data_IF_972765336125
#
_entry.id   IF_972765336125
#
_cell.length_a   1.000
_cell.length_b   1.000
_cell.length_c   1.000
_cell.angle_alpha   90.00
_cell.angle_beta   90.00
_cell.angle_gamma   90.00
#
_symmetry.space_group_name_H-M   'P 1'
#
loop_
_entity.id
_entity.type
_entity.pdbx_description
1 polymer ?
#
# COMPACT_ATOMS: atom_id res chain seq x y z
N UNK A 1 41.66 -1.80 -63.17
CA UNK A 1 41.66 -2.34 -62.05
C UNK A 1 40.83 -1.95 -60.89
N UNK A 2 39.33 -2.56 -61.11
CA UNK A 2 38.02 -2.02 -60.25
C UNK A 2 37.94 -2.47 -59.22
N UNK A 3 37.62 -1.58 -57.94
CA UNK A 3 37.83 -2.39 -56.56
C UNK A 3 36.26 -1.99 -56.30
N UNK A 4 35.48 -3.53 -56.37
CA UNK A 4 34.51 -3.46 -55.90
C UNK A 4 34.33 -3.34 -54.30
N UNK A 5 33.61 -1.90 -54.19
CA UNK A 5 32.78 -2.35 -52.51
C UNK A 5 31.98 -3.56 -52.64
N UNK A 6 32.43 -4.70 -51.45
CA UNK A 6 30.90 -5.44 -50.65
C UNK A 6 29.57 -4.12 -50.55
N UNK A 7 28.45 -4.64 -51.52
CA UNK A 7 27.62 -4.23 -51.04
C UNK A 7 27.09 -4.57 -49.44
N UNK A 8 26.65 -3.43 -48.50
CA UNK A 8 26.82 -3.20 -46.96
C UNK A 8 25.24 -4.38 -46.98
N UNK A 9 25.58 -5.17 -46.10
CA UNK A 9 24.63 -6.46 -45.64
C UNK A 9 23.27 -5.52 -45.69
N UNK A 10 21.71 -5.26 -45.57
CA UNK A 10 21.26 -4.86 -45.40
C UNK A 10 19.94 -5.40 -44.07
N UNK A 11 20.66 -6.22 -43.92
CA UNK A 11 19.90 -7.02 -42.47
C UNK A 11 20.23 -7.15 -40.62
N UNK A 12 21.68 -6.17 -40.86
CA UNK A 12 22.22 -6.14 -39.73
C UNK A 12 21.76 -4.80 -38.55
N UNK A 13 20.86 -4.64 -37.64
CA UNK A 13 20.40 -3.35 -36.95
C UNK A 13 22.09 -3.36 -36.84
N UNK A 14 22.09 -1.38 -36.65
CA UNK A 14 23.34 -0.74 -35.70
C UNK A 14 23.40 -1.19 -34.72
N UNK A 15 24.51 -0.90 -34.29
CA UNK A 15 25.18 -1.19 -33.02
C UNK A 15 24.30 -0.29 -32.29
N UNK A 16 23.84 0.22 -31.91
CA UNK A 16 23.04 1.12 -31.16
C UNK A 16 21.95 0.19 -30.81
N UNK A 17 21.00 -0.28 -31.79
CA UNK A 17 19.91 -0.68 -31.49
C UNK A 17 20.14 -2.60 -31.04
N UNK A 18 21.29 -3.22 -31.46
CA UNK A 18 22.09 -4.42 -30.75
C UNK A 18 21.98 -3.79 -28.94
N UNK A 19 22.59 -3.18 -28.75
CA UNK A 19 22.69 -2.52 -27.45
C UNK A 19 21.71 -2.02 -26.51
N UNK A 20 20.99 -1.52 -27.22
CA UNK A 20 19.40 -1.61 -26.93
C UNK A 20 18.29 -3.06 -26.88
N UNK A 21 19.02 -3.64 -27.56
CA UNK A 21 17.83 -5.05 -27.35
C UNK A 21 18.33 -5.80 -26.29
N UNK A 22 20.25 -5.60 -25.65
CA UNK A 22 20.93 -6.17 -25.19
C UNK A 22 20.40 -6.02 -23.28
N UNK A 23 20.53 -4.14 -23.97
CA UNK A 23 19.65 -3.34 -22.01
C UNK A 23 18.30 -4.00 -22.03
N UNK A 24 17.61 -4.20 -22.97
CA UNK A 24 16.12 -4.41 -22.53
C UNK A 24 16.21 -5.81 -21.87
N UNK A 25 17.03 -7.05 -22.70
CA UNK A 25 16.48 -8.24 -22.26
C UNK A 25 17.56 -8.43 -20.95
N UNK A 26 18.32 -7.96 -20.65
CA UNK A 26 18.96 -7.66 -19.26
C UNK A 26 18.28 -7.79 -18.18
N UNK A 27 17.41 -6.02 -18.52
CA UNK A 27 16.25 -5.69 -17.62
C UNK A 27 14.82 -6.40 -17.58
N UNK A 28 14.47 -7.10 -18.49
CA UNK A 28 13.63 -8.02 -18.23
C UNK A 28 13.87 -9.49 -17.50
N UNK A 29 15.06 -9.74 -17.65
CA UNK A 29 15.44 -10.59 -16.35
C UNK A 29 15.20 -10.78 -15.30
N UNK A 30 15.09 -8.95 -14.79
CA UNK A 30 15.05 -8.71 -13.41
C UNK A 30 13.94 -8.75 -12.64
N UNK A 31 13.11 -9.37 -11.79
CA UNK A 31 12.03 -9.25 -11.15
C UNK A 31 11.68 -7.64 -10.83
N UNK A 32 12.31 -7.15 -10.44
CA UNK A 32 11.44 -5.52 -10.43
C UNK A 32 11.26 -4.72 -11.37
N UNK A 33 11.59 -5.56 -12.59
CA UNK A 33 11.37 -4.14 -13.86
C UNK A 33 10.18 -4.93 -14.22
N UNK A 34 9.91 -6.74 -13.77
CA UNK A 34 8.82 -7.60 -14.62
C UNK A 34 7.92 -7.16 -13.72
N UNK A 35 7.99 -5.98 -12.30
CA UNK A 35 6.87 -6.28 -11.34
C UNK A 35 6.25 -4.78 -11.47
N UNK A 36 7.62 -3.89 -11.72
CA UNK A 36 6.89 -2.31 -12.30
C UNK A 36 6.32 -2.43 -13.77
N UNK A 37 6.69 -3.21 -14.81
CA UNK A 37 6.02 -3.66 -16.14
C UNK A 37 4.54 -4.19 -15.55
N UNK A 38 4.20 -5.27 -15.04
CA UNK A 38 2.79 -5.58 -14.74
C UNK A 38 1.94 -4.60 -13.98
N UNK A 39 2.48 -3.85 -13.22
CA UNK A 39 1.83 -2.52 -12.44
C UNK A 39 1.72 -1.49 -13.97
N UNK A 40 2.89 -1.32 -14.40
CA UNK A 40 2.15 -0.20 -15.99
C UNK A 40 0.93 -1.03 -16.71
N UNK A 41 1.01 -2.36 -17.01
CA UNK A 41 0.60 -2.73 -18.65
C UNK A 41 -1.37 -2.98 -17.84
N UNK A 42 -1.00 -3.45 -15.84
CA UNK A 42 -2.64 -3.39 -15.47
C UNK A 42 -3.22 -1.95 -14.83
N UNK A 43 -2.98 -1.01 -15.69
CA UNK A 43 -2.59 0.74 -15.30
C UNK A 43 -2.89 1.12 -13.48
N UNK A 44 -2.21 0.56 -13.45
CA UNK A 44 -1.17 0.44 -11.74
C UNK A 44 -1.58 2.05 -11.26
N UNK A 45 -0.83 3.22 -11.92
CA UNK A 45 -1.51 4.49 -12.10
C UNK A 45 -2.91 5.11 -11.77
N UNK A 46 -3.37 4.84 -12.46
CA UNK A 46 -4.97 5.04 -12.65
C UNK A 46 -5.77 4.66 -11.17
N UNK A 47 -5.21 2.88 -11.45
CA UNK A 47 -5.20 2.33 -9.85
C UNK A 47 -5.46 3.20 -8.69
N UNK A 48 -4.21 3.95 -8.68
CA UNK A 48 -2.87 4.48 -6.94
C UNK A 48 -4.20 5.51 -7.36
N UNK A 49 -4.75 6.58 -8.28
CA UNK A 49 -5.86 8.04 -8.20
C UNK A 49 -6.55 7.09 -7.55
N UNK A 50 -7.27 6.04 -8.00
CA UNK A 50 -8.91 5.55 -7.57
C UNK A 50 -8.94 5.50 -6.12
N UNK A 51 -8.00 4.63 -5.47
CA UNK A 51 -7.98 4.55 -4.05
C UNK A 51 -7.72 5.71 -3.26
N UNK A 52 -6.25 6.60 -4.13
CA UNK A 52 -6.09 7.80 -3.12
C UNK A 52 -7.23 8.65 -2.99
N UNK A 53 -7.94 9.07 -4.06
CA UNK A 53 -9.43 9.93 -3.52
C UNK A 53 -10.42 9.25 -2.73
N UNK A 54 -10.75 7.65 -2.90
CA UNK A 54 -11.75 6.71 -1.84
C UNK A 54 -10.76 6.99 -0.59
N UNK A 55 -9.34 6.72 -0.11
CA UNK A 55 -8.60 6.99 0.70
C UNK A 55 -8.56 8.54 1.55
N UNK A 56 -8.56 9.94 0.49
CA UNK A 56 -9.13 10.88 1.35
C UNK A 56 -10.01 10.77 2.08
N UNK A 57 -11.42 10.14 1.58
CA UNK A 57 -12.65 10.53 2.61
C UNK A 57 -12.10 9.74 3.60
N UNK A 58 -11.72 8.13 3.58
CA UNK A 58 -11.66 7.50 4.62
C UNK A 58 -10.84 7.94 5.44
N UNK A 59 -9.78 8.46 5.19
CA UNK A 59 -8.87 8.85 6.50
C UNK A 59 -10.10 10.12 7.08
N UNK A 60 -10.55 11.06 6.56
CA UNK A 60 -11.40 11.65 7.29
C UNK A 60 -12.44 11.14 7.90
N UNK A 61 -13.11 10.17 7.41
CA UNK A 61 -14.22 9.70 8.14
C UNK A 61 -13.93 8.25 9.11
N UNK A 62 -12.72 7.99 8.93
CA UNK A 62 -12.12 7.10 10.02
C UNK A 62 -11.59 8.32 11.04
N UNK A 63 -10.72 9.55 11.07
CA UNK A 63 -10.52 10.28 12.04
C UNK A 63 -11.54 10.24 13.02
N UNK A 64 -12.65 11.08 12.23
CA UNK A 64 -14.21 10.88 12.89
C UNK A 64 -14.30 10.30 13.84
N UNK A 65 -14.72 8.76 13.23
CA UNK A 65 -15.12 8.16 13.79
C UNK A 65 -14.00 7.59 14.87
N UNK A 66 -13.08 7.54 14.78
CA UNK A 66 -12.13 7.30 15.64
C UNK A 66 -11.69 7.92 16.97
N UNK A 67 -11.97 9.21 16.48
CA UNK A 67 -11.97 10.18 17.85
C UNK A 67 -13.41 10.40 18.11
N UNK A 68 -14.20 9.67 17.71
CA UNK A 68 -15.78 9.62 18.15
C UNK A 68 -15.79 8.72 19.23
N UNK A 69 -15.07 7.33 18.84
CA UNK A 69 -15.23 6.55 19.89
C UNK A 69 -14.28 6.84 20.83
N UNK A 70 -12.90 7.28 20.80
CA UNK A 70 -12.05 7.96 21.65
C UNK A 70 -12.64 8.95 22.78
N UNK A 71 -13.64 9.99 22.19
CA UNK A 71 -14.16 10.66 22.60
C UNK A 71 -15.10 10.15 23.89
N UNK A 72 -15.83 9.25 23.97
CA UNK A 72 -16.61 8.55 24.60
C UNK A 72 -16.00 7.77 25.24
N UNK A 73 -14.84 6.75 25.40
CA UNK A 73 -14.39 6.08 25.76
C UNK A 73 -13.19 6.85 26.82
N UNK A 74 -12.28 7.81 26.46
CA UNK A 74 -11.28 8.43 26.81
C UNK A 74 -11.75 9.53 27.50
N UNK A 75 -13.18 10.13 28.05
CA UNK A 75 -13.46 11.14 28.40
C UNK A 75 -12.74 11.10 29.62
N UNK A 76 -12.10 12.65 30.15
CA UNK A 76 -11.02 12.75 31.11
C UNK A 76 -9.30 12.18 30.98
N UNK A 77 -9.05 11.54 30.12
CA UNK A 77 -7.78 11.12 29.76
C UNK A 77 -6.68 11.68 29.07
N UNK A 78 -6.41 13.03 29.23
CA UNK A 78 -5.49 13.60 28.54
C UNK A 78 -4.14 13.34 28.06
N UNK A 79 -3.32 12.35 28.64
CA UNK A 79 -2.52 11.79 28.12
C UNK A 79 -2.98 10.73 26.86
N UNK A 80 -4.22 9.80 27.10
CA UNK A 80 -4.43 8.53 26.39
C UNK A 80 -4.86 9.58 25.09
N UNK A 81 -4.69 10.63 25.39
CA UNK A 81 -5.70 11.85 24.11
C UNK A 81 -4.97 12.30 23.26
N UNK A 82 -3.33 12.62 23.91
CA UNK A 82 -2.19 12.81 23.55
C UNK A 82 -1.51 11.58 22.77
N UNK A 83 -1.69 10.21 23.07
CA UNK A 83 -0.83 9.64 22.31
C UNK A 83 -1.90 9.07 21.30
N UNK A 84 -2.57 8.92 20.67
CA UNK A 84 -3.81 8.44 19.89
C UNK A 84 -3.03 9.94 19.26
N UNK A 85 -3.54 10.94 19.31
CA UNK A 85 -2.91 12.17 18.21
C UNK A 85 -1.39 11.97 17.79
N UNK A 86 -0.51 11.24 18.64
CA UNK A 86 0.91 11.54 18.12
C UNK A 86 0.89 10.19 17.36
N UNK A 87 -0.04 9.46 17.33
CA UNK A 87 0.39 7.61 16.61
C UNK A 87 -0.52 8.19 15.54
N UNK A 88 -1.91 8.78 15.07
CA UNK A 88 -2.08 9.20 13.66
C UNK A 88 -1.21 10.01 12.98
N UNK A 89 -0.74 11.10 13.56
CA UNK A 89 0.55 11.95 13.46
C UNK A 89 1.72 11.27 12.73
N UNK A 90 1.78 10.23 13.40
CA UNK A 90 3.35 9.65 13.17
C UNK A 90 2.77 8.74 11.58
N UNK A 91 1.44 8.32 11.75
CA UNK A 91 0.99 7.33 10.36
C UNK A 91 0.92 8.42 9.10
N UNK A 92 0.12 9.30 9.70
CA UNK A 92 -0.76 10.42 8.45
C UNK A 92 0.15 11.80 8.63
N UNK A 93 1.61 12.08 8.19
CA UNK A 93 1.56 13.49 8.40
C UNK A 93 0.76 14.51 7.74
N UNK A 94 0.74 15.65 8.53
CA UNK A 94 -0.01 16.84 8.50
C UNK A 94 -1.60 16.59 8.71
N UNK A 95 -2.62 15.52 8.73
CA UNK A 95 -4.14 15.34 8.78
C UNK A 95 -4.14 15.96 10.08
N UNK A 96 -3.28 16.11 11.15
CA UNK A 96 -3.86 16.38 12.09
C UNK A 96 -2.63 16.93 13.32
N UNK A 97 -2.82 17.89 13.73
CA UNK A 97 -1.76 18.83 14.88
C UNK A 97 -1.94 20.18 14.77
N UNK A 98 -1.02 21.20 14.99
CA UNK A 98 -0.84 22.46 15.05
C UNK A 98 -1.09 22.66 13.65
N UNK A 99 -1.01 22.78 12.62
CA UNK A 99 -0.98 23.08 11.15
C UNK A 99 -1.69 21.71 10.04
N UNK A 100 -2.54 20.17 10.99
CA UNK A 100 -3.25 19.74 10.62
C UNK A 100 -4.21 20.15 9.79
N UNK A 101 -5.18 19.53 8.76
CA UNK A 101 -5.97 19.47 8.16
C UNK A 101 -7.60 19.69 9.17
N UNK A 102 -7.35 18.81 9.76
CA UNK A 102 -8.45 18.85 11.16
C UNK A 102 -7.92 19.04 12.35
N UNK A 103 -9.15 20.20 12.79
CA UNK A 103 -8.50 20.49 14.21
C UNK A 103 -8.98 19.23 15.61
N UNK A 104 -8.15 19.03 16.08
CA UNK A 104 -8.79 17.86 17.09
C UNK A 104 -9.81 18.64 18.58
N UNK A 105 -9.68 19.63 18.92
CA UNK A 105 -10.07 20.43 19.43
C UNK A 105 -12.00 20.38 19.17
N UNK A 106 -12.28 20.54 17.85
CA UNK A 106 -13.14 20.01 17.10
C UNK A 106 -14.08 18.55 17.41
N UNK A 107 -12.79 17.71 17.34
CA UNK A 107 -13.35 16.06 17.52
C UNK A 107 -13.97 16.16 18.94
N UNK A 108 -13.77 16.86 19.78
CA UNK A 108 -14.26 16.25 21.35
C UNK A 108 -15.45 16.53 21.71
N UNK A 109 -16.50 16.59 20.45
CA UNK A 109 -18.17 16.53 20.59
C UNK A 109 -18.74 15.22 20.64
N UNK A 110 -19.31 14.67 21.74
CA UNK A 110 -19.99 13.78 21.16
C UNK A 110 -20.92 13.31 20.13
N UNK A 111 -20.91 12.11 19.19
CA UNK A 111 -21.92 11.84 18.74
C UNK A 111 -23.20 11.99 19.30
N UNK A 112 -23.58 12.45 18.74
CA UNK A 112 -25.10 12.48 19.21
C UNK A 112 -26.01 11.04 18.61
N UNK A 113 -26.45 10.50 19.58
CA UNK A 113 -27.76 9.22 19.15
C UNK A 113 -29.08 9.60 19.14
N UNK A 114 -29.29 10.73 17.85
CA UNK A 114 -30.16 10.75 16.69
C UNK A 114 -30.30 10.10 16.01
N UNK A 115 -31.11 10.08 14.83
CA UNK A 115 -31.84 9.47 13.60
C UNK A 115 -30.72 9.78 12.82
N UNK A 116 -30.14 11.31 12.51
CA UNK A 116 -29.19 12.13 12.28
C UNK A 116 -27.90 11.68 12.46
N UNK A 117 -27.73 11.02 13.53
CA UNK A 117 -25.91 10.50 14.02
C UNK A 117 -26.31 9.32 13.74
N UNK A 118 -27.04 8.36 13.45
CA UNK A 118 -26.81 6.91 12.89
C UNK A 118 -27.13 6.86 11.14
N UNK A 119 -27.76 7.89 10.66
CA UNK A 119 -27.27 8.26 9.17
C UNK A 119 -25.84 8.65 9.08
N UNK A 120 -25.05 9.96 9.71
CA UNK A 120 -23.88 10.25 9.90
C UNK A 120 -22.73 8.95 10.05
N UNK A 121 -23.21 7.99 10.51
CA UNK A 121 -22.74 6.72 11.40
C UNK A 121 -21.86 5.91 9.82
N UNK A 122 -23.80 5.59 9.76
CA UNK A 122 -23.29 4.51 8.36
C UNK A 122 -22.49 5.21 7.56
N UNK A 123 -22.74 6.32 6.81
CA UNK A 123 -22.68 7.35 5.95
C UNK A 123 -20.54 7.02 5.87
N UNK A 124 -20.08 7.47 7.71
CA UNK A 124 -18.80 7.31 7.62
C UNK A 124 -18.61 6.33 7.91
N UNK A 125 -19.14 5.15 8.27
CA UNK A 125 -18.49 3.23 8.06
C UNK A 125 -18.87 3.52 6.33
N UNK A 126 -19.58 3.54 5.66
CA UNK A 126 -19.03 3.65 4.60
C UNK A 126 -18.26 4.42 3.46
N UNK A 127 -17.86 5.29 3.84
CA UNK A 127 -16.53 6.09 3.28
C UNK A 127 -15.60 5.73 3.96
N UNK A 128 -14.93 5.11 5.18
CA UNK A 128 -13.96 4.39 5.73
C UNK A 128 -13.65 3.01 5.13
N UNK A 129 -14.80 2.23 4.68
CA UNK A 129 -14.77 1.39 4.42
C UNK A 129 -14.38 1.46 3.03
N UNK A 130 -14.88 2.75 2.43
CA UNK A 130 -14.71 2.75 0.70
C UNK A 130 -13.05 2.60 -0.05
N UNK A 131 -11.72 2.99 0.61
CA UNK A 131 -10.69 3.32 0.74
C UNK A 131 -10.12 1.62 -0.13
N UNK A 132 -10.27 0.69 1.47
CA UNK A 132 -9.83 -0.31 1.01
C UNK A 132 -11.04 -1.56 0.17
N UNK A 133 -12.03 -0.94 0.12
CA UNK A 133 -12.83 -1.85 -1.52
C UNK A 133 -11.84 -0.91 -2.72
N UNK A 134 -11.54 -0.16 -3.29
CA UNK A 134 -10.65 0.08 -4.13
C UNK A 134 -9.23 -0.41 -4.23
N UNK A 135 -8.76 -0.36 -2.65
CA UNK A 135 -7.65 -1.27 -2.78
C UNK A 135 -8.13 -2.81 -3.41
N UNK A 136 -8.51 -3.37 -2.56
CA UNK A 136 -9.28 -4.77 -3.20
C UNK A 136 -9.71 -5.01 -4.40
N UNK A 137 -10.19 -3.56 -5.46
CA UNK A 137 -10.32 -4.17 -6.75
C UNK A 137 -9.15 -4.03 -7.60
N UNK A 138 -8.24 -2.80 -7.05
CA UNK A 138 -6.84 -2.67 -7.54
C UNK A 138 -6.06 -3.89 -7.52
N UNK A 139 -5.69 -4.56 -6.40
CA UNK A 139 -4.87 -5.59 -6.04
C UNK A 139 -5.69 -6.27 -6.82
N UNK A 140 -7.10 -6.74 -6.33
CA UNK A 140 -7.56 -7.88 -7.54
C UNK A 140 -6.93 -7.89 -9.28
N UNK A 141 -7.50 -6.36 -9.64
CA UNK A 141 -7.06 -6.54 -10.99
C UNK A 141 -5.54 -6.78 -11.29
N UNK A 142 -4.59 -6.17 -10.52
CA UNK A 142 -3.42 -6.58 -10.74
C UNK A 142 -3.04 -7.88 -10.65
N UNK A 143 -4.20 -8.69 -9.66
CA UNK A 143 -3.24 -10.22 -9.57
C UNK A 143 -4.05 -10.94 -10.41
N UNK A 144 -5.17 -10.51 -11.71
CA UNK A 144 -5.90 -11.29 -11.97
C UNK A 144 -7.21 -12.17 -11.63
N UNK A 145 -7.50 -11.98 -10.46
CA UNK A 145 -8.56 -12.58 -9.71
C UNK A 145 -9.89 -10.97 -10.03
N UNK A 146 -10.07 -10.45 -10.89
CA UNK A 146 -11.41 -9.40 -10.33
C UNK A 146 -12.89 -10.33 -10.69
N UNK A 147 -12.52 -11.26 -10.81
CA UNK A 147 -14.08 -11.88 -11.73
C UNK A 147 -14.20 -12.98 -10.33
N UNK A 148 -13.53 -13.10 -9.48
CA UNK A 148 -14.44 -13.95 -7.93
C UNK A 148 -15.44 -13.09 -7.10
N UNK A 149 -16.47 -13.61 -7.42
CA UNK A 149 -17.76 -12.86 -6.97
C UNK A 149 -17.61 -13.72 -5.41
N UNK A 150 -17.42 -12.87 -4.37
CA UNK A 150 -17.55 -13.45 -2.79
C UNK A 150 -19.03 -11.91 -2.55
N UNK A 151 -19.81 -13.02 -1.84
CA UNK A 151 -21.56 -12.33 -1.34
C UNK A 151 -20.71 -11.18 -0.95
N UNK A 152 -21.26 -9.89 -0.53
CA UNK A 152 -21.25 -8.47 -0.62
C UNK A 152 -20.67 -8.49 0.74
N UNK A 153 -21.65 -9.07 1.78
CA UNK A 153 -21.32 -9.21 3.58
C UNK A 153 -20.37 -9.36 3.78
N UNK A 154 -19.63 -10.57 3.07
CA UNK A 154 -18.20 -11.25 3.69
C UNK A 154 -17.51 -10.10 2.99
N UNK A 155 -17.43 -9.37 2.10
CA UNK A 155 -16.75 -8.27 1.63
C UNK A 155 -16.20 -7.10 2.64
N UNK A 156 -17.27 -6.55 2.80
CA UNK A 156 -17.67 -5.63 3.98
C UNK A 156 -17.18 -6.06 5.42
N UNK A 157 -17.68 -7.59 5.74
CA UNK A 157 -16.93 -7.93 7.10
C UNK A 157 -15.51 -8.14 6.96
N UNK A 158 -14.85 -8.49 5.86
CA UNK A 158 -13.55 -8.28 5.91
C UNK A 158 -12.66 -7.61 5.91
N UNK A 159 -13.30 -6.44 5.22
CA UNK A 159 -12.59 -4.52 5.02
C UNK A 159 -13.25 -4.56 6.42
N UNK A 160 -13.88 -4.48 7.56
CA UNK A 160 -14.16 -4.19 8.47
C UNK A 160 -12.64 -5.12 9.68
N UNK A 161 -12.56 -5.81 9.34
CA UNK A 161 -11.76 -6.45 10.27
C UNK A 161 -10.27 -6.37 10.20
N UNK A 162 -10.07 -5.95 8.41
CA UNK A 162 -8.88 -5.36 8.35
C UNK A 162 -8.44 -3.83 8.96
N UNK A 163 -9.83 -2.81 8.53
CA UNK A 163 -9.42 -1.62 9.32
C UNK A 163 -9.39 -1.93 10.69
N UNK A 164 -9.86 -2.79 11.45
CA UNK A 164 -9.54 -2.65 12.65
C UNK A 164 -8.23 -3.53 13.17
N UNK A 165 -7.74 -4.02 12.14
CA UNK A 165 -6.30 -4.47 12.41
C UNK A 165 -5.35 -3.32 12.18
N UNK A 166 -5.59 -2.44 11.26
CA UNK A 166 -5.11 -1.56 10.96
C UNK A 166 -4.65 -0.73 12.22
N UNK A 167 -6.16 -0.02 12.72
CA UNK A 167 -6.33 0.62 13.99
C UNK A 167 -5.88 -0.03 15.33
N UNK A 168 -5.52 -1.57 15.23
CA UNK A 168 -4.83 -2.02 16.54
C UNK A 168 -3.72 -1.81 16.21
N UNK A 169 -2.71 -1.49 14.61
CA UNK A 169 -1.36 -1.60 14.93
C UNK A 169 -0.85 -0.59 14.97
N UNK A 170 -1.58 0.71 15.08
CA UNK A 170 -1.45 1.83 15.32
C UNK A 170 -1.10 2.15 16.83
N UNK A 171 -2.28 1.27 17.75
CA UNK A 171 -1.97 1.17 19.17
C UNK A 171 -0.79 0.71 19.40
N UNK A 172 -0.71 -0.59 19.07
CA UNK A 172 0.41 -1.55 18.95
C UNK A 172 1.68 -0.51 18.84
N UNK A 173 1.90 0.38 17.84
CA UNK A 173 2.73 0.84 17.56
C UNK A 173 2.96 2.43 18.54
N UNK A 174 1.78 3.03 18.73
CA UNK A 174 2.00 3.97 20.11
C UNK A 174 2.14 3.65 21.51
N UNK A 175 1.96 2.27 21.81
CA UNK A 175 2.09 1.54 23.04
C UNK A 175 4.16 1.45 23.27
N UNK A 176 4.81 0.51 21.60
CA UNK A 176 5.78 0.04 21.50
C UNK A 176 6.88 1.46 21.92
N UNK A 177 6.16 2.49 21.43
CA UNK A 177 7.15 4.39 21.28
C UNK A 177 7.33 4.62 22.91
N UNK A 178 5.85 4.35 23.46
CA UNK A 178 5.94 4.64 25.13
C UNK A 178 6.69 4.23 25.58
N UNK A 179 6.57 2.52 25.43
CA UNK A 179 7.32 1.13 26.49
C UNK A 179 8.83 1.52 25.90
N UNK A 180 9.28 1.86 24.78
CA UNK A 180 10.57 2.59 24.10
C UNK A 180 11.35 3.10 24.42
N UNK A 181 10.56 4.58 25.00
CA UNK A 181 11.37 5.58 25.69
C UNK A 181 11.67 5.43 27.08
N UNK A 182 10.66 4.44 28.06
CA UNK A 182 10.73 4.39 28.98
C UNK A 182 11.72 3.63 29.48
N UNK A 183 11.81 1.91 28.36
CA UNK A 183 13.02 1.28 28.63
C UNK A 183 14.43 1.94 28.23
N UNK A 184 14.64 2.56 27.60
CA UNK A 184 16.23 3.58 27.34
C UNK A 184 16.18 4.71 29.00
N UNK A 185 15.50 4.79 29.10
CA UNK A 185 15.28 5.91 30.49
C UNK A 185 15.63 5.08 31.63
N UNK A 186 15.36 3.61 32.07
CA UNK A 186 15.88 2.67 32.56
C UNK A 186 17.07 2.19 31.95
N UNK A 187 17.27 1.57 30.98
CA UNK A 187 18.48 1.18 30.70
C UNK A 187 19.59 1.90 30.81
N UNK A 188 19.41 3.69 30.48
CA UNK A 188 20.58 4.44 30.70
C UNK A 188 20.77 4.84 32.86
N UNK A 189 19.75 4.89 32.89
CA UNK A 189 19.68 4.80 34.20
C UNK A 189 20.48 3.71 34.91
N UNK A 190 20.58 2.62 34.61
CA UNK A 190 21.15 1.18 35.31
C UNK A 190 22.60 1.46 35.04
N UNK A 191 23.34 1.89 33.32
CA UNK A 191 24.28 1.85 32.88
C UNK A 191 25.35 3.55 33.19
N UNK A 192 24.79 4.19 34.18
CA UNK A 192 25.55 5.86 34.38
C UNK A 192 25.50 6.60 33.36
N UNK A 193 24.86 6.29 31.90
CA UNK A 193 25.23 6.76 30.64
C UNK A 193 24.44 8.28 30.69
N UNK A 194 24.49 9.23 30.44
CA UNK A 194 23.89 10.75 30.52
C UNK A 194 22.95 10.19 29.48
N UNK A 195 21.52 10.19 29.63
CA UNK A 195 20.32 10.19 28.89
C UNK A 195 20.62 10.58 27.40
N UNK A 196 21.62 11.52 26.61
CA UNK A 196 21.92 11.96 25.77
C UNK A 196 23.00 11.55 25.32
N UNK A 197 23.60 10.59 25.50
CA UNK A 197 24.24 9.70 24.98
C UNK A 197 24.37 9.38 23.32
N UNK A 198 24.76 9.90 22.17
CA UNK A 198 24.76 9.80 20.96
C UNK A 198 24.02 8.14 20.39
N UNK A 199 24.91 7.09 21.25
CA UNK A 199 24.82 5.92 21.00
C UNK A 199 23.19 5.53 21.49
N UNK A 200 22.74 6.20 22.53
CA UNK A 200 21.42 5.33 22.84
C UNK A 200 20.57 6.39 21.99
N UNK A 201 20.42 7.48 21.57
CA UNK A 201 19.26 7.87 20.42
C UNK A 201 19.40 7.58 19.58
N UNK A 202 20.38 7.15 18.94
CA UNK A 202 20.69 6.25 17.56
C UNK A 202 20.11 4.57 17.87
N UNK A 203 20.27 4.39 19.02
CA UNK A 203 19.41 2.82 18.99
C UNK A 203 17.71 3.23 19.28
N UNK A 204 17.29 4.14 19.74
CA UNK A 204 15.90 4.26 19.76
C UNK A 204 15.26 4.24 18.27
N UNK A 205 16.29 5.41 17.54
CA UNK A 205 15.91 5.89 15.94
C UNK A 205 16.09 4.68 15.42
N UNK A 206 17.24 3.60 15.26
CA UNK A 206 16.62 2.69 14.46
C UNK A 206 15.85 1.74 14.77
N UNK A 207 15.38 1.06 16.14
CA UNK A 207 14.74 0.43 16.88
C UNK A 207 13.36 0.79 16.34
N UNK A 208 12.88 2.13 16.54
CA UNK A 208 11.63 2.55 15.76
C UNK A 208 11.07 2.21 14.01
N UNK A 209 12.74 3.20 13.51
CA UNK A 209 12.80 2.43 12.10
C UNK A 209 12.24 1.11 11.76
N UNK A 210 13.00 0.34 12.35
CA UNK A 210 13.10 -1.66 12.26
C UNK A 210 11.08 -2.03 12.88
N UNK A 211 10.86 -1.33 13.67
CA UNK A 211 8.92 -1.71 14.24
C UNK A 211 8.19 -0.73 12.93
N UNK A 212 8.88 0.00 12.09
CA UNK A 212 8.42 0.72 11.58
C UNK A 212 7.95 0.02 10.32
N UNK A 213 9.10 -0.24 9.72
CA UNK A 213 9.30 -1.16 8.61
C UNK A 213 8.59 -2.21 8.70
N UNK A 214 8.67 -2.91 9.54
CA UNK A 214 8.01 -4.11 10.19
C UNK A 214 6.97 -4.82 10.33
N UNK A 215 5.57 -2.88 10.22
CA UNK A 215 4.48 -2.93 10.32
C UNK A 215 3.82 -2.92 9.10
N UNK A 216 4.86 -1.71 8.72
CA UNK A 216 4.47 -1.40 6.88
C UNK A 216 4.51 -2.86 6.44
N UNK A 217 5.52 -3.80 6.35
CA UNK A 217 5.63 -4.87 5.25
C UNK A 217 4.65 -6.06 6.02
N UNK A 218 4.18 -6.17 7.05
CA UNK A 218 3.21 -6.32 7.66
C UNK A 218 1.97 -6.32 7.22
N UNK A 219 1.75 -4.98 6.80
CA UNK A 219 0.46 -4.19 6.24
C UNK A 219 0.36 -4.84 5.26
N UNK A 220 1.63 -4.74 4.41
CA UNK A 220 1.45 -5.09 3.03
C UNK A 220 0.98 -6.68 2.48
N UNK A 221 1.93 -7.71 3.16
CA UNK A 221 1.79 -8.67 3.17
C UNK A 221 0.11 -9.06 3.59
N UNK A 222 -0.26 -8.20 5.18
CA UNK A 222 -1.68 -8.45 4.77
C UNK A 222 -2.93 -8.20 4.19
N UNK A 223 -2.59 -7.47 3.46
CA UNK A 223 -3.34 -6.58 2.18
C UNK A 223 -3.28 -7.77 1.35
N UNK A 224 -1.90 -7.83 0.89
CA UNK A 224 -1.86 -8.90 -0.54
C UNK A 224 -2.83 -10.19 -0.08
N UNK A 225 -2.25 -11.15 0.93
CA UNK A 225 -3.10 -12.23 1.25
C UNK A 225 -4.58 -12.22 1.85
N UNK A 226 -4.89 -11.16 2.22
CA UNK A 226 -6.47 -10.90 2.38
C UNK A 226 -7.36 -9.98 1.36
N UNK A 227 -7.01 -9.00 0.15
CA UNK A 227 -7.57 -8.73 -0.86
C UNK A 227 -7.60 -9.40 -1.99
N UNK A 228 -5.89 -9.93 -2.48
CA UNK A 228 -5.85 -10.38 -3.75
C UNK A 228 -6.39 -11.93 -4.21
N UNK A 229 -6.63 -12.53 -3.16
CA UNK A 229 -7.84 -13.79 -3.91
C UNK A 229 -6.60 -14.79 -4.23
N UNK A 230 -5.46 -14.61 -4.20
CA UNK A 230 -4.47 -15.18 -4.51
C UNK A 230 -3.50 -16.41 -3.19
N UNK A 231 -3.49 -17.55 -3.77
CA UNK A 231 -2.54 -18.08 -2.41
C UNK A 231 -1.68 -18.57 -2.81
N UNK A 232 -0.61 -17.42 -2.58
CA UNK A 232 0.75 -17.22 -2.83
C UNK A 232 1.63 -17.48 -1.06
N UNK A 233 3.19 -18.88 -1.88
CA UNK A 233 4.27 -18.82 -0.86
C UNK A 233 4.26 -17.80 0.20
N UNK A 234 4.54 -18.09 1.54
CA UNK A 234 5.22 -17.13 2.58
C UNK A 234 6.52 -16.31 1.95
N UNK A 235 6.93 -17.12 1.47
CA UNK A 235 8.69 -16.47 0.51
C UNK A 235 8.31 -15.52 -0.45
N UNK A 236 7.46 -15.78 -1.26
CA UNK A 236 6.61 -15.34 -2.41
C UNK A 236 6.22 -13.64 -1.93
N UNK A 237 5.43 -13.91 -0.73
CA UNK A 237 4.85 -12.80 0.14
C UNK A 237 5.60 -11.64 0.91
N UNK A 238 6.59 -12.24 1.24
CA UNK A 238 7.25 -11.15 2.11
C UNK A 238 8.83 -10.97 1.00
N UNK A 239 9.22 -11.49 0.49
CA UNK A 239 9.66 -10.76 -0.99
C UNK A 239 9.68 -9.59 -1.38
N UNK A 240 7.94 -9.12 -1.58
CA UNK A 240 7.37 -8.32 -1.90
C UNK A 240 6.90 -7.55 -1.20
N UNK A 241 6.63 -7.95 0.18
CA UNK A 241 6.28 -6.95 1.13
C UNK A 241 7.38 -6.61 2.14
N UNK A 242 8.04 -6.58 2.18
CA UNK A 242 9.87 -6.16 2.85
C UNK A 242 9.89 -5.06 1.68
N UNK A 243 10.00 -5.31 0.18
CA UNK A 243 10.54 -4.40 -0.89
C UNK A 243 9.53 -3.57 -0.78
N UNK A 244 8.18 -3.17 -0.46
CA UNK A 244 7.29 -2.12 -0.45
C UNK A 244 7.63 -1.80 0.91
N UNK A 245 7.61 -2.28 1.98
CA UNK A 245 7.68 -1.84 3.59
C UNK A 245 9.06 -0.77 3.27
N UNK A 246 10.05 -1.47 2.53
CA UNK A 246 11.05 -0.13 2.53
C UNK A 246 10.14 0.96 2.05
N UNK A 247 9.72 0.80 0.60
CA UNK A 247 9.34 1.82 -0.15
C UNK A 247 8.22 2.94 0.90
N UNK A 248 7.48 2.03 1.40
CA UNK A 248 6.69 2.99 2.89
C UNK A 248 7.30 3.65 3.35
N UNK A 249 8.92 2.93 4.28
CA UNK A 249 9.38 3.70 5.27
C UNK A 249 10.57 4.66 4.42
N UNK A 250 10.71 4.86 3.66
CA UNK A 250 11.62 5.93 2.50
C UNK A 250 10.34 7.37 2.07
N UNK A 251 8.86 6.61 1.94
CA UNK A 251 8.39 7.93 1.66
C UNK A 251 7.90 8.29 3.07
N UNK A 252 7.79 7.85 4.06
CA UNK A 252 7.86 8.52 5.58
C UNK A 252 8.46 9.79 6.21
N UNK A 253 9.57 9.06 5.56
CA UNK A 253 11.39 9.81 6.18
C UNK A 253 11.08 11.21 5.40
N UNK A 254 10.85 10.40 3.86
CA UNK A 254 10.71 12.21 3.11
C UNK A 254 9.15 12.65 3.51
N UNK A 255 8.22 12.11 3.91
CA UNK A 255 7.06 13.34 3.87
C UNK A 255 7.34 14.01 5.32
N UNK A 256 8.39 13.59 6.43
CA UNK A 256 9.15 14.81 7.20
C UNK A 256 9.61 15.69 6.72
N UNK A 257 10.05 15.65 5.48
CA UNK A 257 10.67 17.23 4.91
C UNK A 257 9.32 17.83 4.31
N UNK A 258 8.12 17.67 3.92
CA UNK A 258 7.63 18.05 2.88
C UNK A 258 6.30 19.03 4.00
N UNK A 259 6.25 18.37 5.14
CA UNK A 259 5.63 19.52 6.33
C UNK A 259 6.36 20.66 6.62
N UNK A 260 7.44 20.76 6.51
CA UNK A 260 8.13 21.76 7.00
C UNK A 260 8.62 22.95 6.01
N UNK A 261 8.28 22.62 4.85
CA UNK A 261 8.34 23.67 4.15
C UNK A 261 7.29 24.24 3.34
N UNK A 262 5.83 24.19 4.18
CA UNK A 262 4.54 25.11 3.53
C UNK A 262 4.28 26.08 4.18
N UNK A 263 5.05 26.79 4.50
CA UNK A 263 4.34 28.16 5.69
C UNK A 263 5.06 28.92 5.78
N UNK A 264 4.69 29.88 4.33
CA UNK A 264 4.76 31.35 4.28
C UNK A 264 3.78 32.16 4.07
N UNK A 265 2.58 31.26 3.59
CA UNK A 265 1.76 32.34 3.52
C UNK A 265 0.26 31.08 4.14
N UNK A 266 -0.84 31.68 5.20
CA UNK A 266 -1.84 31.00 6.01
C UNK A 266 -3.04 30.62 4.91
N UNK A 267 -2.80 31.33 3.82
CA UNK A 267 -4.46 31.02 2.73
C UNK A 267 -4.14 30.02 2.12
N UNK A 268 -2.71 29.97 1.72
CA UNK A 268 -2.65 28.53 1.30
C UNK A 268 -1.61 27.37 1.92
N UNK A 269 -1.67 27.59 3.28
CA UNK A 269 -0.81 26.70 4.35
C UNK A 269 -2.20 25.26 4.33
N UNK A 270 -3.70 25.70 4.65
CA UNK A 270 -4.58 24.39 4.58
C UNK A 270 -4.71 23.82 3.09
N UNK A 271 -4.36 24.72 2.45
CA UNK A 271 -4.64 23.70 1.08
C UNK A 271 -3.11 23.10 0.65
N UNK A 272 -2.17 23.56 0.97
CA UNK A 272 -0.89 23.30 0.47
C UNK A 272 -0.47 21.74 1.62
N UNK A 273 -1.39 21.55 2.61
CA UNK A 273 -1.50 20.31 3.79
C UNK A 273 -2.52 19.23 3.21
N UNK A 274 -3.14 20.04 2.53
CA UNK A 274 -4.31 18.83 2.50
C UNK A 274 -3.31 18.40 0.92
N UNK A 275 -2.53 19.04 -0.29
CA UNK A 275 -2.49 18.58 -1.37
C UNK A 275 -1.04 17.88 -1.03
N UNK A 276 -0.10 18.25 -0.10
CA UNK A 276 0.85 17.39 0.89
C UNK A 276 0.17 15.36 1.12
N UNK A 277 -1.04 15.42 1.95
CA UNK A 277 -1.70 14.54 2.09
C UNK A 277 -2.22 13.87 1.01
N UNK A 278 -2.62 14.18 -0.28
CA UNK A 278 -3.12 13.73 -1.23
C UNK A 278 -1.85 13.08 -2.26
N UNK A 279 -0.69 13.85 -2.41
CA UNK A 279 0.57 13.38 -2.57
C UNK A 279 0.96 12.15 -1.51
N UNK A 280 0.80 11.91 -0.76
CA UNK A 280 1.32 11.37 0.22
C UNK A 280 0.31 9.96 0.01
N UNK A 281 -0.56 10.55 -0.05
CA UNK A 281 -1.87 8.99 -0.05
C UNK A 281 -1.59 8.22 -1.53
N UNK A 282 -0.99 9.10 -2.64
CA UNK A 282 -1.14 8.35 -4.10
C UNK A 282 -0.11 7.90 -4.07
N UNK A 283 1.48 8.01 -3.17
CA UNK A 283 2.71 7.94 -3.54
C UNK A 283 2.34 6.51 -2.68
N UNK A 284 1.76 6.50 -1.54
CA UNK A 284 1.62 5.45 -0.68
C UNK A 284 1.18 3.93 -1.36
N UNK A 285 -0.12 4.09 -2.35
CA UNK A 285 -1.24 3.68 -3.08
C UNK A 285 -0.09 3.02 -3.85
N UNK A 286 0.96 3.74 -4.55
CA UNK A 286 1.73 3.42 -5.72
C UNK A 286 2.41 2.30 -5.17
N UNK A 287 3.05 2.81 -4.31
CA UNK A 287 4.09 1.64 -3.93
C UNK A 287 3.76 0.13 -3.44
N UNK A 288 2.74 0.30 -2.39
CA UNK A 288 1.65 -0.77 -1.99
C UNK A 288 1.34 -1.82 -3.25
N UNK A 289 0.99 -0.93 -4.54
CA UNK A 289 0.59 -1.41 -5.94
C UNK A 289 1.17 -2.04 -6.27
N UNK A 290 2.73 -1.67 -6.72
CA UNK A 290 3.87 -1.89 -6.65
C UNK A 290 4.70 -3.30 -6.23
N UNK A 291 4.40 -3.03 -5.08
CA UNK A 291 4.73 -4.18 -4.20
C UNK A 291 3.72 -5.54 -4.66
N UNK A 292 2.26 -5.44 -4.41
CA UNK A 292 1.64 -6.16 -4.42
C UNK A 292 2.03 -7.19 -6.47
N UNK A 293 1.77 -6.04 -7.09
CA UNK A 293 3.11 -6.68 -8.75
C UNK A 293 3.97 -7.62 -8.41
N UNK A 294 4.60 -7.16 -7.69
CA UNK A 294 6.13 -8.02 -6.92
C UNK A 294 5.74 -9.36 -6.91
N UNK A 295 5.00 -9.16 -5.98
CA UNK A 295 4.20 -10.29 -5.23
C UNK A 295 3.58 -11.10 -6.23
N UNK A 296 2.94 -10.96 -7.46
CA UNK A 296 2.19 -11.36 -8.00
C UNK A 296 3.31 -12.35 -9.72
N UNK A 297 4.52 -11.20 -9.80
CA UNK A 297 5.27 -11.79 -10.77
C UNK A 297 6.14 -12.64 -9.83
N UNK A 298 6.53 -12.74 -8.56
CA UNK A 298 7.05 -13.82 -7.80
C UNK A 298 6.28 -15.11 -7.96
N UNK A 299 5.47 -14.91 -7.42
CA UNK A 299 3.98 -16.12 -7.70
C UNK A 299 3.88 -17.08 -9.17
N UNK A 300 4.07 -16.04 -9.83
CA UNK A 300 4.09 -16.49 -11.86
C UNK A 300 5.61 -17.11 -11.94
N UNK A 301 6.52 -16.68 -11.62
CA UNK A 301 7.65 -17.32 -11.66
C UNK A 301 7.98 -18.54 -11.01
N UNK A 302 7.09 -18.62 -9.54
CA UNK A 302 7.05 -20.00 -8.89
C UNK A 302 6.53 -21.16 -9.27
N UNK A 303 5.39 -20.65 -9.72
CA UNK A 303 4.30 -21.35 -10.94
C UNK A 303 4.94 -22.10 -11.80
N UNK A 304 5.63 -21.25 -12.51
CA UNK A 304 6.37 -21.27 -14.20
C UNK A 304 7.87 -21.33 -14.19
N UNK A 305 8.55 -21.90 -13.62
CA UNK A 305 10.12 -21.73 -14.02
C UNK A 305 10.41 -21.48 -15.19
N UNK A 306 10.14 -22.31 -16.31
CA UNK A 306 10.63 -22.75 -17.19
C UNK A 306 10.26 -21.50 -18.20
N UNK A 307 9.13 -20.83 -17.79
CA UNK A 307 8.66 -19.15 -18.19
C UNK A 307 9.67 -18.21 -17.80
N UNK A 308 9.70 -18.59 -16.49
CA UNK A 308 10.95 -17.53 -16.17
C UNK A 308 12.13 -17.31 -16.39
N UNK A 309 12.43 -18.38 -16.44
CA UNK A 309 13.88 -18.51 -17.01
C UNK A 309 14.15 -18.66 -18.89
N UNK A 310 12.90 -18.63 -19.28
CA UNK A 310 13.13 -18.35 -20.51
C UNK A 310 12.21 -17.42 -21.05
N UNK A 311 11.72 -16.26 -20.38
CA UNK A 311 10.93 -15.34 -20.58
C UNK A 311 11.20 -14.33 -21.92
N UNK A 312 10.55 -13.87 -21.90
CA UNK A 312 10.16 -12.85 -23.08
C UNK A 312 11.92 -11.90 -23.04
N UNK A 313 12.05 -11.97 -24.05
CA UNK A 313 13.31 -10.93 -24.29
C UNK A 313 13.34 -9.94 -25.43
N UNK A 314 11.94 -9.53 -25.69
CA UNK A 314 11.46 -8.32 -26.15
C UNK A 314 10.17 -8.04 -25.55
N UNK A 315 9.91 -6.40 -25.95
CA UNK A 315 8.48 -5.94 -25.65
C UNK A 315 7.73 -6.75 -26.06
N UNK A 316 7.35 -6.89 -27.43
CA UNK A 316 6.59 -7.53 -27.97
C UNK A 316 6.27 -9.19 -27.84
N UNK A 317 7.79 -9.76 -27.55
CA UNK A 317 7.18 -11.65 -27.16
C UNK A 317 6.77 -10.53 -25.60
N UNK A 318 6.93 -10.12 -24.34
CA UNK A 318 5.98 -10.01 -23.21
C UNK A 318 5.09 -9.57 -23.61
N UNK A 319 4.42 -8.59 -24.78
CA UNK A 319 2.65 -8.50 -25.01
C UNK A 319 2.15 -9.63 -25.45
N UNK A 320 2.33 -10.24 -26.19
CA UNK A 320 2.04 -12.17 -26.79
C UNK A 320 2.09 -12.78 -25.15
N UNK A 321 2.62 -12.95 -24.51
CA UNK A 321 2.81 -13.48 -22.79
C UNK A 321 1.66 -12.97 -22.00
N UNK A 322 1.81 -12.11 -22.58
CA UNK A 322 0.33 -10.82 -21.38
C UNK A 322 -0.97 -11.35 -21.52
N UNK A 323 -0.85 -11.10 -23.40
CA UNK A 323 -2.24 -11.83 -23.56
C UNK A 323 -3.01 -12.96 -23.82
N UNK A 324 -1.73 -14.22 -23.54
CA UNK A 324 -2.12 -15.47 -23.62
C UNK A 324 -2.46 -15.53 -21.75
N UNK A 325 -1.78 -14.98 -20.89
CA UNK A 325 -2.17 -14.77 -19.77
C UNK A 325 -3.71 -14.09 -19.24
N UNK A 326 -4.09 -13.55 -20.21
CA UNK A 326 -5.14 -12.70 -19.97
C UNK A 326 -6.06 -13.51 -20.77
N UNK A 327 -6.01 -14.12 -21.56
CA UNK A 327 -6.92 -14.89 -22.34
C UNK A 327 -7.27 -16.34 -21.56
N UNK A 328 -5.68 -16.55 -20.57
CA UNK A 328 -6.60 -18.15 -19.75
C UNK A 328 -7.11 -18.11 -18.29
N UNK A 329 -6.93 -16.37 -18.45
CA UNK A 329 -7.78 -15.63 -16.89
C UNK A 329 -9.23 -16.03 -17.87
N UNK A 330 -9.62 -15.12 -18.62
CA UNK A 330 -11.11 -14.62 -19.23
C UNK A 330 -11.73 -16.71 -19.74
N UNK A 331 -10.89 -17.26 -20.32
CA UNK A 331 -11.72 -18.31 -20.09
C UNK A 331 -11.79 -19.23 -18.75
N UNK A 332 -11.08 -19.24 -17.67
CA UNK A 332 -11.17 -19.98 -16.46
C UNK A 332 -12.46 -18.93 -15.70
N UNK A 333 -12.83 -17.75 -16.19
CA UNK A 333 -13.97 -17.20 -15.70
C UNK A 333 -14.93 -17.74 -16.47
N UNK A 334 -15.28 -17.66 -17.72
CA UNK A 334 -16.24 -17.81 -18.50
C UNK A 334 -16.43 -19.35 -17.80
N UNK A 335 -15.47 -20.48 -17.50
CA UNK A 335 -15.86 -21.52 -17.27
C UNK A 335 -16.66 -21.76 -15.98
N UNK A 336 -16.19 -21.13 -14.80
CA UNK A 336 -16.58 -21.35 -13.76
C UNK A 336 -18.20 -20.33 -13.81
N UNK A 337 -18.44 -19.25 -14.47
CA UNK A 337 -19.67 -18.68 -15.14
C UNK A 337 -20.68 -19.92 -15.70
N UNK A 338 -20.36 -20.64 -16.60
CA UNK A 338 -20.55 -21.73 -17.16
C UNK A 338 -21.45 -22.96 -16.48
N UNK A 339 -20.34 -23.20 -15.26
CA UNK A 339 -20.21 -24.07 -14.24
C UNK A 339 -21.57 -23.78 -12.91
N UNK A 340 -21.42 -22.11 -12.55
CA UNK A 340 -22.49 -21.95 -11.89
C UNK A 340 -23.66 -21.20 -12.51
N UNK A 341 -24.28 -21.07 -14.00
CA UNK A 341 -25.47 -21.61 -14.59
C UNK A 341 -26.12 -22.77 -15.09
N UNK A 342 -25.19 -23.91 -14.74
CA UNK A 342 -26.05 -25.54 -15.12
C UNK A 342 -26.75 -25.47 -14.25
N UNK A 343 -28.05 -25.57 -14.07
CA UNK A 343 -28.82 -26.08 -13.09
C UNK A 343 -28.27 -27.78 -12.28
N UNK A 344 -27.89 -27.63 -10.92
CA UNK A 344 -27.74 -28.89 -10.23
C UNK A 344 -29.08 -29.81 -10.24
N UNK A 345 -28.96 -30.69 -11.54
CA UNK A 345 -29.82 -31.66 -12.01
C UNK A 345 -29.66 -32.75 -10.97
N UNK A 346 -30.80 -32.43 -9.46
CA UNK A 346 -30.46 -33.36 -8.07
C UNK A 346 -29.88 -34.32 -8.37
N UNK A 347 -28.93 -34.51 -6.84
CA UNK A 347 -28.95 -36.05 -6.63
C UNK A 347 -30.27 -36.78 -6.10
N UNK A 348 -31.12 -37.38 -6.27
CA UNK A 348 -32.06 -37.75 -5.52
C UNK A 348 -31.82 -37.86 -3.79
#
# INVERSE_FOLDING_TARGET
MSTTTPPADPGRPGAIPRLLAAVVRWALTLRPVRAALLYAERRGPMLADSITYRALFSVFAGVLLGFSVAALWLAGNPVAWAAIVDAVQSAVPGLIGEHGVIDTDALRQPVSLSIAGIVSLVGLVGAALGAIGSLRTAVRLIAGTAQDDVLWVWVVLRNLLLAVGIGLSFVVSATLTIAGRIGIEWLTGLLGLPAHAPAAVWSIRVLSLVVVFALDAALIAAVFRLLSGVRVSGRELWSGALLGGLGLLVLQELSGLFVGGATSNPLLASFATLLALLIWLNLSAQVMLVACAYIVTAHEEAADRVRARFGATTFEARRVQRAEVDLAIATAALRAAQEAATPRTGKP
#
